data_IF_258827278051
#
_entry.id   IF_258827278051
#
_cell.length_a   1.000
_cell.length_b   1.000
_cell.length_c   1.000
_cell.angle_alpha   90.00
_cell.angle_beta   90.00
_cell.angle_gamma   90.00
#
_symmetry.space_group_name_H-M   'P 1'
#
loop_
_entity.id
_entity.type
_entity.pdbx_description
1 polymer ?
#
# COMPACT_ATOMS: atom_id res chain seq x y z
N UNK A 1 -23.65 2.00 -18.48
CA UNK A 1 -22.54 1.74 -18.06
C UNK A 1 -22.93 0.88 -16.90
N UNK A 2 -22.49 -0.80 -16.40
CA UNK A 2 -22.85 -1.12 -15.83
C UNK A 2 -21.15 -1.64 -15.35
N UNK A 3 -20.47 -0.84 -14.70
CA UNK A 3 -19.09 -1.14 -14.02
C UNK A 3 -18.75 -0.86 -13.00
N UNK A 4 -18.29 -2.30 -12.46
CA UNK A 4 -18.12 -2.33 -11.01
C UNK A 4 -19.09 -2.47 -10.31
N UNK A 5 -20.36 -3.35 -10.59
CA UNK A 5 -21.37 -4.11 -9.83
C UNK A 5 -21.52 -5.51 -9.50
N UNK A 6 -22.28 -5.81 -8.38
CA UNK A 6 -21.97 -7.21 -8.08
C UNK A 6 -23.48 -7.92 -8.84
N UNK A 7 -23.61 -7.50 -10.20
CA UNK A 7 -24.73 -8.52 -11.07
C UNK A 7 -24.05 -9.86 -11.19
N UNK A 8 -25.16 -10.31 -10.64
CA UNK A 8 -25.00 -11.86 -11.16
C UNK A 8 -26.34 -12.55 -12.15
N UNK A 9 -25.82 -13.19 -13.11
CA UNK A 9 -27.10 -13.54 -14.03
C UNK A 9 -26.65 -14.03 -15.18
N UNK A 10 -27.42 -14.49 -16.22
CA UNK A 10 -27.21 -13.76 -17.77
C UNK A 10 -27.14 -12.33 -18.29
N UNK A 11 -26.69 -11.89 -19.48
CA UNK A 11 -26.81 -10.81 -19.79
C UNK A 11 -28.52 -10.79 -20.68
N UNK A 12 -29.39 -9.72 -19.84
CA UNK A 12 -30.52 -9.74 -21.21
C UNK A 12 -30.21 -9.43 -22.31
N UNK A 13 -30.66 -9.52 -23.50
CA UNK A 13 -30.61 -9.75 -24.26
C UNK A 13 -30.87 -7.78 -25.04
N UNK A 14 -31.54 -7.42 -23.87
CA UNK A 14 -32.24 -5.45 -24.03
C UNK A 14 -30.96 -4.47 -24.09
N UNK A 15 -29.77 -5.38 -23.30
CA UNK A 15 -28.65 -4.71 -23.10
C UNK A 15 -27.53 -4.28 -23.63
N UNK A 16 -27.97 -4.44 -24.97
CA UNK A 16 -26.99 -4.28 -26.62
C UNK A 16 -26.16 -3.21 -26.58
N UNK A 17 -25.95 -2.12 -25.41
CA UNK A 17 -25.02 -0.87 -25.50
C UNK A 17 -24.21 -1.01 -24.22
N UNK A 18 -24.33 -1.98 -23.69
CA UNK A 18 -23.77 -1.40 -22.01
C UNK A 18 -22.54 -2.56 -21.82
N UNK A 19 -20.98 -1.55 -21.26
CA UNK A 19 -19.76 -1.82 -21.39
C UNK A 19 -20.02 -2.85 -19.43
N UNK A 20 -20.12 -3.97 -19.38
CA UNK A 20 -20.03 -4.82 -18.18
C UNK A 20 -18.70 -5.21 -17.50
N UNK A 21 -18.08 -3.95 -17.95
CA UNK A 21 -16.61 -4.64 -16.64
C UNK A 21 -16.97 -5.04 -15.53
N UNK A 22 -15.98 -5.58 -14.78
CA UNK A 22 -15.85 -6.42 -13.35
C UNK A 22 -17.08 -6.80 -12.84
N UNK A 23 -17.66 -7.95 -13.64
CA UNK A 23 -19.44 -8.28 -12.52
C UNK A 23 -19.33 -9.83 -12.80
N UNK A 24 -19.96 -10.40 -12.25
CA UNK A 24 -20.69 -11.81 -12.06
C UNK A 24 -21.22 -12.15 -13.08
N UNK A 25 -21.11 -12.28 -14.14
CA UNK A 25 -22.00 -12.14 -15.39
C UNK A 25 -21.66 -13.80 -16.03
N UNK A 26 -22.57 -14.83 -15.96
CA UNK A 26 -22.46 -16.37 -16.35
C UNK A 26 -23.13 -16.58 -17.58
N UNK A 27 -22.87 -17.83 -18.24
CA UNK A 27 -23.69 -18.25 -19.02
C UNK A 27 -22.95 -17.53 -20.53
N UNK A 28 -23.29 -18.38 -21.52
CA UNK A 28 -22.63 -17.80 -22.97
C UNK A 28 -23.12 -16.37 -23.65
N UNK A 29 -22.04 -15.80 -24.70
CA UNK A 29 -22.50 -14.72 -24.78
C UNK A 29 -23.95 -14.39 -26.02
N UNK A 30 -24.86 -14.33 -25.95
CA UNK A 30 -26.39 -14.24 -26.81
C UNK A 30 -25.69 -14.03 -28.06
N UNK A 31 -26.14 -14.77 -28.71
CA UNK A 31 -26.17 -14.57 -30.62
C UNK A 31 -26.51 -13.04 -30.95
N UNK A 32 -27.55 -12.40 -30.35
CA UNK A 32 -28.60 -11.57 -30.78
C UNK A 32 -27.85 -10.66 -30.72
N UNK A 33 -26.00 -10.25 -30.02
CA UNK A 33 -25.54 -9.31 -29.89
C UNK A 33 -24.98 -9.06 -31.39
N UNK A 34 -25.27 -10.01 -32.34
CA UNK A 34 -24.63 -9.48 -33.96
C UNK A 34 -25.42 -8.69 -34.60
N UNK A 35 -27.06 -8.25 -34.14
CA UNK A 35 -28.09 -7.69 -34.68
C UNK A 35 -27.49 -6.22 -34.35
N UNK A 36 -26.58 -6.14 -33.58
CA UNK A 36 -26.50 -4.44 -33.17
C UNK A 36 -25.46 -3.83 -34.00
N UNK A 37 -26.43 -3.07 -35.03
CA UNK A 37 -25.47 -2.37 -35.79
C UNK A 37 -24.97 -1.22 -35.44
N UNK A 38 -25.28 -0.29 -34.53
CA UNK A 38 -24.63 0.69 -33.97
C UNK A 38 -23.08 0.28 -32.96
N UNK A 39 -22.88 -1.07 -32.44
CA UNK A 39 -22.62 -1.16 -31.53
C UNK A 39 -20.83 -0.87 -31.92
N UNK A 40 -20.33 -0.21 -31.11
CA UNK A 40 -18.75 0.49 -31.39
C UNK A 40 -17.89 -0.48 -30.67
N UNK A 41 -18.54 -0.50 -29.55
CA UNK A 41 -17.11 -0.74 -28.44
C UNK A 41 -18.00 -2.45 -27.48
N UNK A 42 -17.41 -3.26 -27.45
CA UNK A 42 -18.06 -3.81 -26.79
C UNK A 42 -16.80 -4.87 -25.66
N UNK A 43 -17.15 -4.66 -24.19
CA UNK A 43 -16.48 -4.66 -23.23
C UNK A 43 -17.15 -5.53 -21.80
N UNK A 44 -16.24 -6.70 -22.13
CA UNK A 44 -16.78 -7.80 -20.32
C UNK A 44 -16.07 -8.48 -20.51
N UNK A 45 -14.59 -7.85 -20.26
CA UNK A 45 -13.73 -8.38 -19.34
C UNK A 45 -13.89 -8.80 -17.95
N UNK A 46 -12.82 -9.78 -16.95
CA UNK A 46 -13.17 -9.99 -15.67
C UNK A 46 -14.92 -10.22 -15.45
N UNK A 47 -15.39 -11.25 -15.94
CA UNK A 47 -16.73 -11.58 -15.71
C UNK A 47 -16.44 -13.47 -15.50
N UNK A 48 -17.69 -14.22 -15.95
CA UNK A 48 -17.79 -15.61 -15.59
C UNK A 48 -18.34 -16.24 -17.04
N UNK A 49 -18.43 -15.76 -17.59
CA UNK A 49 -18.95 -16.00 -19.33
C UNK A 49 -18.10 -17.36 -19.65
N UNK A 50 -18.79 -18.00 -20.51
CA UNK A 50 -18.12 -19.64 -20.89
C UNK A 50 -18.82 -19.80 -21.62
N UNK A 51 -18.85 -20.98 -22.61
CA UNK A 51 -19.03 -21.51 -23.67
C UNK A 51 -18.65 -20.55 -25.30
N UNK A 52 -18.94 -21.24 -26.27
CA UNK A 52 -18.04 -20.67 -27.40
C UNK A 52 -18.55 -19.22 -27.92
N UNK A 53 -17.55 -18.41 -28.77
CA UNK A 53 -17.09 -16.72 -29.26
C UNK A 53 -18.63 -17.16 -29.88
N UNK A 54 -19.96 -16.45 -30.07
CA UNK A 54 -20.20 -16.33 -31.22
C UNK A 54 -19.90 -15.76 -32.82
N UNK A 55 -20.36 -16.61 -33.76
CA UNK A 55 -19.38 -16.11 -35.15
C UNK A 55 -20.12 -14.77 -35.66
N UNK A 56 -21.57 -14.29 -34.48
CA UNK A 56 -22.42 -12.72 -35.04
C UNK A 56 -21.66 -12.01 -34.86
N UNK A 57 -20.97 -12.08 -34.04
CA UNK A 57 -20.20 -10.92 -33.81
C UNK A 57 -19.13 -10.35 -34.76
N UNK A 58 -19.19 -10.74 -35.68
CA UNK A 58 -18.59 -10.70 -37.13
C UNK A 58 -18.80 -9.91 -37.99
N UNK A 59 -20.26 -9.47 -37.90
CA UNK A 59 -21.20 -8.99 -37.96
C UNK A 59 -21.55 -7.70 -37.89
N UNK A 60 -20.49 -7.37 -36.85
CA UNK A 60 -21.12 -5.53 -36.49
C UNK A 60 -20.04 -5.09 -37.04
N UNK A 61 -20.62 -3.68 -37.87
CA UNK A 61 -19.88 -3.32 -39.10
C UNK A 61 -19.08 -1.38 -38.85
N UNK A 62 -19.48 -1.61 -37.22
CA UNK A 62 -18.79 -0.22 -36.52
C UNK A 62 -17.95 -0.88 -35.41
N UNK A 63 -17.57 -2.04 -34.87
CA UNK A 63 -17.05 -2.32 -33.53
C UNK A 63 -15.65 -2.35 -33.91
N UNK A 64 -15.05 -1.57 -33.12
CA UNK A 64 -13.55 -1.03 -32.91
C UNK A 64 -13.09 -1.35 -31.73
N UNK A 65 -13.68 -2.11 -30.61
CA UNK A 65 -13.04 -1.84 -29.28
C UNK A 65 -13.78 -3.50 -29.11
N UNK A 66 -13.42 -4.80 -28.59
CA UNK A 66 -13.51 -5.81 -28.43
C UNK A 66 -12.87 -6.36 -27.39
N UNK A 67 -13.39 -6.16 -26.04
CA UNK A 67 -12.78 -6.60 -24.90
C UNK A 67 -13.43 -8.35 -24.38
N UNK A 68 -12.80 -9.39 -24.26
CA UNK A 68 -13.38 -10.35 -23.72
C UNK A 68 -11.92 -11.27 -22.40
N UNK A 69 -11.12 -10.49 -22.59
CA UNK A 69 -10.05 -11.03 -22.25
C UNK A 69 -10.94 -10.91 -19.87
N UNK A 70 -10.21 -12.17 -19.73
CA UNK A 70 -10.97 -12.62 -17.95
C UNK A 70 -11.81 -13.50 -18.05
N UNK A 71 -12.08 -14.88 -18.86
CA UNK A 71 -13.65 -15.10 -18.92
C UNK A 71 -13.11 -17.11 -18.85
N UNK A 72 -14.35 -17.28 -18.95
CA UNK A 72 -14.37 -19.10 -19.59
C UNK A 72 -14.39 -19.49 -20.85
N UNK A 73 -14.23 -18.23 -21.63
CA UNK A 73 -14.92 -18.68 -22.97
C UNK A 73 -13.69 -20.01 -23.96
N UNK A 74 -14.48 -21.04 -24.38
CA UNK A 74 -14.17 -21.99 -25.01
C UNK A 74 -14.18 -22.30 -26.48
N UNK A 75 -13.24 -22.87 -27.37
CA UNK A 75 -13.64 -23.16 -28.31
C UNK A 75 -12.64 -22.61 -29.68
N UNK A 76 -13.01 -22.59 -30.97
CA UNK A 76 -12.34 -21.86 -32.04
C UNK A 76 -12.21 -20.44 -31.66
N UNK A 77 -11.87 -19.35 -31.97
CA UNK A 77 -11.75 -17.74 -32.15
C UNK A 77 -12.10 -17.99 -33.97
N UNK A 78 -14.16 -17.39 -34.07
CA UNK A 78 -14.45 -17.52 -34.82
C UNK A 78 -13.61 -16.83 -36.85
N UNK A 79 -13.89 -17.28 -37.46
CA UNK A 79 -13.26 -16.50 -38.78
C UNK A 79 -13.75 -15.46 -39.38
N UNK A 80 -15.31 -15.65 -38.71
CA UNK A 80 -15.64 -14.24 -39.10
C UNK A 80 -15.55 -13.11 -38.14
N UNK A 81 -14.83 -13.10 -37.28
CA UNK A 81 -14.05 -11.78 -37.06
C UNK A 81 -13.18 -10.91 -37.82
N UNK A 82 -12.38 -11.68 -38.76
CA UNK A 82 -11.98 -10.62 -39.93
C UNK A 82 -12.71 -9.69 -40.99
N UNK A 83 -14.03 -9.99 -40.81
CA UNK A 83 -15.20 -9.67 -41.62
C UNK A 83 -15.14 -7.98 -40.77
N UNK A 84 -14.77 -7.65 -39.40
CA UNK A 84 -14.76 -6.11 -38.20
C UNK A 84 -14.00 -5.82 -39.36
N UNK A 85 -13.88 -4.70 -40.04
CA UNK A 85 -12.91 -3.86 -40.75
C UNK A 85 -12.47 -2.75 -40.18
N UNK A 86 -13.37 -2.52 -39.16
CA UNK A 86 -12.94 -1.57 -38.35
C UNK A 86 -12.21 -1.59 -36.88
N UNK A 87 -12.16 -2.66 -36.72
CA UNK A 87 -11.46 -3.03 -35.69
C UNK A 87 -10.16 -2.96 -35.29
N UNK A 88 -9.91 -2.35 -34.42
CA UNK A 88 -8.35 -1.86 -33.66
C UNK A 88 -7.81 -2.60 -32.43
N UNK A 89 -8.93 -3.14 -31.63
CA UNK A 89 -8.09 -3.14 -30.34
C UNK A 89 -9.50 -4.67 -30.37
N UNK A 90 -8.69 -5.98 -30.18
CA UNK A 90 -8.66 -7.12 -29.91
C UNK A 90 -8.49 -8.03 -28.20
N UNK A 91 -9.33 -8.13 -27.30
CA UNK A 91 -8.26 -8.84 -26.45
C UNK A 91 -9.01 -9.72 -26.18
N UNK A 92 -8.72 -11.07 -25.90
CA UNK A 92 -9.15 -12.29 -25.59
C UNK A 92 -8.57 -13.23 -24.93
N UNK A 93 -7.33 -12.44 -24.11
CA UNK A 93 -6.57 -13.07 -23.11
C UNK A 93 -6.68 -13.59 -21.74
N UNK A 94 -6.32 -14.58 -20.85
CA UNK A 94 -6.23 -15.72 -19.96
C UNK A 94 -8.22 -16.30 -20.25
N UNK A 95 -8.33 -16.92 -21.36
CA UNK A 95 -9.50 -18.09 -21.27
C UNK A 95 -9.02 -19.24 -21.66
N UNK A 96 -10.05 -19.86 -22.37
CA UNK A 96 -9.49 -21.50 -22.79
C UNK A 96 -10.11 -21.26 -24.51
N UNK A 97 -9.47 -20.38 -25.13
CA UNK A 97 -9.61 -20.80 -26.41
C UNK A 97 -8.75 -21.39 -26.88
N UNK A 98 -9.17 -22.44 -27.70
CA UNK A 98 -8.45 -23.41 -29.02
C UNK A 98 -8.16 -23.55 -30.31
N UNK A 99 -7.57 -24.05 -30.57
CA UNK A 99 -6.96 -24.74 -32.45
C UNK A 99 -6.46 -23.54 -33.18
N UNK A 100 -7.10 -23.25 -34.01
CA UNK A 100 -6.18 -21.84 -34.98
C UNK A 100 -6.48 -20.69 -34.89
N UNK A 101 -5.54 -19.75 -35.07
CA UNK A 101 -5.64 -18.03 -35.20
C UNK A 101 -6.42 -18.16 -36.37
N UNK A 102 -7.60 -17.30 -36.94
CA UNK A 102 -7.76 -17.10 -38.13
C UNK A 102 -7.09 -16.61 -38.86
N UNK A 103 -6.46 -16.85 -39.99
CA UNK A 103 -5.50 -15.52 -41.04
C UNK A 103 -6.05 -14.66 -41.34
N UNK A 104 -7.45 -14.81 -41.46
CA UNK A 104 -8.48 -13.59 -41.71
C UNK A 104 -8.42 -12.71 -40.59
N UNK A 105 -7.90 -12.78 -39.89
CA UNK A 105 -7.67 -11.67 -38.36
C UNK A 105 -6.39 -10.47 -39.06
N UNK A 106 -5.55 -11.65 -39.62
CA UNK A 106 -4.44 -10.89 -40.68
C UNK A 106 -4.69 -9.95 -41.67
N UNK A 107 -5.71 -10.08 -41.75
CA UNK A 107 -6.32 -9.29 -43.37
C UNK A 107 -6.93 -7.89 -42.62
N UNK A 108 -7.13 -7.84 -41.46
CA UNK A 108 -7.60 -6.58 -40.65
C UNK A 108 -6.52 -5.33 -40.82
N UNK A 109 -7.10 -5.00 -41.47
CA UNK A 109 -5.73 -3.77 -41.86
C UNK A 109 -5.83 -2.35 -40.52
N UNK A 110 -6.68 -2.25 -39.44
CA UNK A 110 -6.69 -1.06 -38.48
C UNK A 110 -6.73 -2.00 -37.32
N UNK A 111 -5.75 -3.29 -37.22
CA UNK A 111 -5.66 -3.49 -36.17
C UNK A 111 -4.32 -3.32 -35.17
N UNK A 112 -4.85 -2.77 -34.46
CA UNK A 112 -3.49 -2.11 -33.47
C UNK A 112 -3.19 -2.80 -32.35
N UNK A 113 -4.08 -3.68 -31.83
CA UNK A 113 -3.86 -4.06 -30.46
C UNK A 113 -4.74 -5.25 -30.86
N UNK A 114 -3.79 -6.53 -30.86
CA UNK A 114 -4.01 -7.92 -30.73
C UNK A 114 -3.15 -8.31 -29.09
N UNK A 115 -4.20 -9.33 -28.29
CA UNK A 115 -3.74 -10.47 -27.19
C UNK A 115 -4.79 -11.43 -27.15
N UNK A 116 -4.04 -12.41 -27.51
CA UNK A 116 -4.54 -14.14 -27.53
C UNK A 116 -4.14 -14.97 -26.42
N UNK A 117 -3.02 -14.23 -25.71
CA UNK A 117 -2.45 -14.62 -24.13
C UNK A 117 -3.09 -15.81 -23.69
N UNK A 118 -2.13 -16.69 -22.87
CA UNK A 118 -2.97 -17.23 -21.71
C UNK A 118 -4.15 -17.90 -22.73
N UNK A 119 -3.56 -18.53 -23.73
CA UNK A 119 -5.39 -19.52 -23.85
C UNK A 119 -4.86 -20.93 -24.39
N UNK A 120 -5.38 -21.78 -25.25
CA UNK A 120 -4.91 -22.90 -26.19
C UNK A 120 -4.82 -23.33 -27.32
N UNK A 121 -4.37 -22.22 -28.00
CA UNK A 121 -3.74 -21.67 -29.46
C UNK A 121 -2.89 -22.57 -29.74
N UNK A 122 -3.06 -22.84 -30.98
CA UNK A 122 -2.23 -23.17 -32.39
C UNK A 122 -2.04 -22.80 -33.42
N UNK A 123 -0.77 -22.05 -33.99
CA UNK A 123 -0.33 -21.42 -35.10
C UNK A 123 -0.57 -22.10 -36.46
N UNK A 124 -0.94 -21.41 -37.23
CA UNK A 124 -0.78 -21.63 -38.26
C UNK A 124 -1.08 -20.09 -39.29
N UNK A 125 -0.17 -18.83 -38.39
CA UNK A 125 -0.22 -17.36 -38.79
C UNK A 125 0.34 -16.76 -38.48
N UNK A 126 0.96 -16.17 -39.90
CA UNK A 126 2.09 -15.51 -40.55
C UNK A 126 1.86 -14.24 -40.03
N UNK A 127 1.50 -13.60 -38.54
CA UNK A 127 1.55 -12.61 -37.94
C UNK A 127 3.37 -12.38 -36.99
N UNK A 128 4.25 -12.07 -37.59
CA UNK A 128 5.19 -11.56 -36.89
C UNK A 128 5.56 -9.80 -36.17
N UNK A 129 4.20 -9.29 -36.24
CA UNK A 129 3.98 -8.41 -35.73
C UNK A 129 3.58 -8.52 -34.14
N UNK A 130 3.03 -9.70 -33.62
CA UNK A 130 1.86 -10.44 -33.33
C UNK A 130 3.08 -11.07 -31.76
N UNK A 131 3.93 -10.76 -31.50
CA UNK A 131 4.94 -12.19 -30.49
C UNK A 131 4.55 -12.32 -29.74
N UNK A 132 4.55 -11.34 -29.34
CA UNK A 132 4.31 -11.36 -27.61
C UNK A 132 2.75 -11.69 -26.88
N UNK A 133 1.51 -11.10 -28.15
CA UNK A 133 0.31 -11.34 -27.92
C UNK A 133 -0.03 -13.03 -27.85
N UNK A 134 0.85 -13.81 -28.32
CA UNK A 134 1.06 -14.93 -28.51
C UNK A 134 1.39 -16.22 -26.97
N UNK A 135 2.27 -15.27 -25.73
CA UNK A 135 2.51 -16.14 -24.83
C UNK A 135 1.19 -17.00 -24.27
N UNK A 136 2.12 -17.69 -23.72
CA UNK A 136 1.27 -18.50 -22.54
C UNK A 136 0.05 -19.65 -23.17
N UNK A 137 0.36 -19.75 -24.41
CA UNK A 137 -0.41 -20.69 -25.49
C UNK A 137 0.21 -21.87 -25.17
N UNK A 138 0.01 -23.35 -25.10
CA UNK A 138 0.82 -24.15 -24.41
C UNK A 138 0.98 -25.21 -25.79
N UNK A 139 -0.01 -24.68 -27.14
CA UNK A 139 0.07 -25.67 -28.53
C UNK A 139 0.88 -24.61 -29.47
N UNK A 140 1.28 -23.41 -29.05
CA UNK A 140 2.47 -22.99 -29.77
C UNK A 140 4.12 -22.81 -29.15
N UNK A 141 4.49 -24.01 -28.70
CA UNK A 141 5.93 -24.41 -28.01
C UNK A 141 6.64 -25.04 -29.24
N UNK A 142 7.34 -24.19 -29.81
CA UNK A 142 8.38 -24.72 -30.64
C UNK A 142 9.91 -24.72 -30.28
N UNK A 143 10.00 -25.95 -29.42
CA UNK A 143 11.45 -26.14 -29.51
C UNK A 143 12.15 -25.22 -28.32
N UNK A 144 11.32 -23.92 -28.22
CA UNK A 144 12.46 -22.76 -27.21
C UNK A 144 11.28 -22.27 -26.23
N UNK A 145 10.39 -23.11 -25.64
CA UNK A 145 9.35 -22.80 -24.28
C UNK A 145 10.25 -23.38 -23.75
N UNK A 146 11.55 -22.72 -22.94
CA UNK A 146 11.86 -23.52 -21.22
C UNK A 146 10.66 -23.85 -20.91
N UNK A 147 9.93 -25.33 -20.32
CA UNK A 147 8.86 -26.09 -19.54
C UNK A 147 8.91 -24.75 -18.53
N UNK A 148 7.57 -24.08 -18.80
CA UNK A 148 6.33 -23.79 -17.71
C UNK A 148 5.49 -25.10 -17.88
N UNK A 149 5.85 -26.03 -17.43
CA UNK A 149 4.76 -27.13 -17.22
C UNK A 149 4.14 -28.49 -18.13
N UNK A 150 5.47 -28.84 -18.42
CA UNK A 150 5.23 -30.85 -17.95
C UNK A 150 6.16 -31.48 -16.54
N UNK A 151 5.47 -31.88 -15.92
CA UNK A 151 6.27 -32.31 -14.47
C UNK A 151 7.60 -33.54 -15.23
N UNK A 152 8.15 -32.93 -15.54
CA UNK A 152 9.55 -33.93 -15.59
C UNK A 152 9.75 -34.43 -14.23
N UNK A 153 10.73 -35.65 -14.21
CA UNK A 153 10.69 -36.22 -13.37
C UNK A 153 11.70 -35.87 -11.80
N UNK A 154 12.20 -34.85 -11.98
CA UNK A 154 12.63 -33.45 -11.07
C UNK A 154 11.77 -32.32 -10.79
N UNK A 155 10.49 -32.20 -10.87
CA UNK A 155 9.20 -31.43 -10.15
C UNK A 155 9.02 -32.44 -8.85
N UNK A 156 8.42 -33.80 -9.15
CA UNK A 156 8.18 -35.01 -8.22
C UNK A 156 9.77 -34.70 -7.11
N UNK A 157 10.62 -34.70 -7.77
CA UNK A 157 11.96 -34.42 -6.63
C UNK A 157 11.70 -32.72 -5.68
N UNK A 158 11.75 -31.84 -6.51
CA UNK A 158 11.64 -30.65 -6.07
C UNK A 158 10.76 -30.35 -5.16
N UNK A 159 9.46 -31.00 -5.37
CA UNK A 159 7.94 -31.01 -4.50
C UNK A 159 8.55 -32.00 -3.21
N UNK A 160 9.40 -32.95 -3.44
CA UNK A 160 9.40 -33.90 -2.15
C UNK A 160 11.19 -33.26 -1.24
N UNK A 161 11.31 -32.37 -2.11
CA UNK A 161 12.13 -31.70 -1.24
C UNK A 161 11.44 -30.05 -0.24
N UNK A 162 10.90 -29.43 -1.14
CA UNK A 162 10.26 -28.19 -0.72
C UNK A 162 9.17 -28.09 0.05
N UNK A 163 7.53 -29.22 -0.30
CA UNK A 163 7.31 -29.24 0.57
C UNK A 163 7.20 -29.35 2.07
N UNK A 164 8.10 -30.29 2.25
CA UNK A 164 8.92 -30.99 4.20
C UNK A 164 9.30 -29.25 4.01
N UNK A 165 9.81 -28.47 3.85
CA UNK A 165 10.94 -27.40 4.03
C UNK A 165 9.48 -26.38 4.25
N UNK A 166 8.25 -26.58 3.67
CA UNK A 166 6.84 -25.42 3.97
C UNK A 166 6.34 -26.15 5.09
N UNK A 167 6.15 -27.19 5.19
CA UNK A 167 5.65 -28.23 6.29
C UNK A 167 6.28 -27.68 7.44
N UNK A 168 7.58 -28.14 7.66
CA UNK A 168 8.80 -27.72 8.72
C UNK A 168 8.62 -26.08 9.32
N UNK A 169 8.65 -25.45 7.90
CA UNK A 169 8.58 -24.09 8.25
C UNK A 169 6.97 -23.60 8.80
N UNK A 170 6.10 -24.26 8.29
CA UNK A 170 4.14 -23.97 8.67
C UNK A 170 4.63 -24.83 10.42
N UNK A 171 5.15 -25.59 10.54
CA UNK A 171 5.02 -26.07 12.07
C UNK A 171 6.20 -25.17 13.07
N UNK A 172 6.76 -24.65 12.40
CA UNK A 172 7.97 -23.78 13.41
C UNK A 172 6.75 -22.08 13.97
N UNK A 173 6.03 -21.81 12.72
CA UNK A 173 5.54 -20.90 12.88
C UNK A 173 4.17 -20.83 13.72
N UNK A 174 3.61 -22.35 13.38
CA UNK A 174 2.47 -22.98 14.75
C UNK A 174 3.39 -23.07 16.34
N UNK A 175 4.05 -23.71 16.00
CA UNK A 175 5.14 -23.96 17.47
C UNK A 175 5.07 -21.96 17.94
N UNK A 176 5.76 -21.14 16.93
CA UNK A 176 5.77 -19.85 17.71
C UNK A 176 4.53 -19.18 17.73
N UNK A 177 3.57 -19.20 17.08
CA UNK A 177 2.15 -19.33 17.50
C UNK A 177 1.57 -19.55 18.91
N UNK A 178 2.08 -20.56 19.05
CA UNK A 178 1.79 -21.56 20.05
C UNK A 178 2.12 -20.98 21.58
N UNK A 179 3.75 -20.67 21.36
CA UNK A 179 4.50 -20.33 22.51
C UNK A 179 4.10 -18.97 22.48
N UNK A 180 4.11 -18.18 21.93
CA UNK A 180 3.31 -16.72 21.45
C UNK A 180 2.01 -16.29 22.04
N UNK A 181 1.17 -17.38 22.01
CA UNK A 181 -0.52 -17.36 22.46
C UNK A 181 -0.24 -17.70 24.08
N UNK A 182 0.56 -19.01 24.17
CA UNK A 182 1.60 -19.46 25.41
C UNK A 182 2.19 -18.30 26.34
N UNK A 183 2.93 -17.57 25.60
CA UNK A 183 3.34 -16.71 26.53
C UNK A 183 2.87 -15.27 26.42
N UNK A 184 1.64 -14.96 25.87
CA UNK A 184 0.86 -13.80 25.92
C UNK A 184 -0.38 -14.05 26.81
N UNK A 185 -0.95 -15.30 27.17
CA UNK A 185 -1.53 -15.78 28.11
C UNK A 185 -1.17 -15.63 29.60
N UNK A 186 0.16 -16.11 29.73
CA UNK A 186 0.88 -16.06 30.57
C UNK A 186 0.87 -15.07 31.35
N UNK A 187 1.27 -13.79 30.17
CA UNK A 187 1.73 -12.13 30.52
C UNK A 187 0.33 -12.00 30.67
N UNK A 188 -0.92 -12.25 30.31
CA UNK A 188 -2.09 -11.81 30.79
C UNK A 188 -2.25 -12.24 32.21
N UNK A 189 -2.16 -13.80 32.55
CA UNK A 189 -2.65 -14.23 33.70
C UNK A 189 -1.29 -13.88 35.19
N UNK A 190 -0.48 -13.27 34.36
CA UNK A 190 0.62 -12.66 35.56
C UNK A 190 -0.03 -11.30 35.87
N UNK A 191 -0.32 -10.44 34.33
CA UNK A 191 -1.18 -9.47 34.52
C UNK A 191 -2.26 -9.12 35.79
N UNK A 192 -3.25 -10.04 35.07
CA UNK A 192 -3.96 -10.58 36.47
C UNK A 192 -3.99 -10.68 37.43
N UNK A 193 -2.49 -11.21 37.85
CA UNK A 193 -1.95 -11.44 39.05
C UNK A 193 -1.30 -10.33 39.73
N UNK A 194 -1.09 -9.42 38.90
CA UNK A 194 -0.61 -8.25 39.37
C UNK A 194 -1.72 -6.81 38.83
N UNK A 195 -2.88 -7.37 38.96
CA UNK A 195 -4.29 -6.43 39.45
C UNK A 195 -4.87 -7.11 40.95
N UNK A 196 -3.81 -6.98 41.46
CA UNK A 196 -4.13 -7.17 43.03
C UNK A 196 -3.83 -5.90 43.58
N UNK A 197 -5.33 -5.29 43.05
CA UNK A 197 -5.81 -4.02 44.20
C UNK A 197 -4.62 -2.91 44.61
N UNK A 198 -3.28 -2.82 43.88
CA UNK A 198 -2.44 -1.71 44.68
C UNK A 198 -1.92 -1.02 43.11
N UNK A 199 -2.32 -0.44 42.37
CA UNK A 199 -1.52 0.53 41.83
C UNK A 199 -0.25 1.29 42.50
N UNK A 200 1.43 0.21 41.94
CA UNK A 200 2.85 0.89 42.27
C UNK A 200 2.72 1.93 41.54
N UNK A 201 2.24 3.11 41.61
CA UNK A 201 2.49 4.40 41.45
C UNK A 201 4.01 4.88 41.72
N UNK A 202 5.11 4.68 41.37
CA UNK A 202 6.20 5.31 41.95
C UNK A 202 6.31 6.32 40.94
N UNK A 203 5.87 7.56 41.55
CA UNK A 203 6.42 8.49 41.36
C UNK A 203 8.12 9.00 41.44
N UNK A 204 8.40 9.41 40.07
CA UNK A 204 9.80 10.15 40.43
C UNK A 204 9.40 11.23 39.77
N UNK A 205 9.94 12.29 40.64
CA UNK A 205 9.67 13.94 40.00
C UNK A 205 11.03 14.36 39.86
N UNK A 206 10.95 15.09 38.31
CA UNK A 206 12.39 15.56 37.63
C UNK A 206 12.42 17.16 38.24
N UNK A 207 13.07 16.62 39.57
CA UNK A 207 14.20 17.52 39.83
C UNK A 207 15.70 16.52 39.64
N UNK A 208 15.92 15.68 39.01
CA UNK A 208 16.97 14.61 38.57
C UNK A 208 17.64 15.25 37.42
N UNK A 209 18.74 16.00 37.64
CA UNK A 209 19.83 16.27 36.39
C UNK A 209 20.68 15.22 36.06
N UNK A 210 20.23 13.83 36.59
CA UNK A 210 21.07 12.61 35.90
C UNK A 210 19.55 11.59 35.32
N UNK A 211 19.59 11.64 33.96
CA UNK A 211 18.72 10.89 33.36
C UNK A 211 19.95 9.92 32.39
N UNK A 212 19.77 8.57 33.11
CA UNK A 212 19.93 7.53 32.34
C UNK A 212 20.05 6.96 31.34
N UNK A 213 21.10 6.20 30.73
CA UNK A 213 20.32 5.55 29.39
C UNK A 213 19.22 4.52 29.39
N UNK A 214 18.48 4.12 30.60
CA UNK A 214 16.96 3.43 30.68
C UNK A 214 16.17 4.48 30.28
N UNK A 215 16.17 5.76 30.59
CA UNK A 215 15.14 6.86 30.65
C UNK A 215 15.21 7.22 29.14
N UNK A 216 16.44 7.10 28.20
CA UNK A 216 16.07 7.90 26.64
C UNK A 216 15.15 6.50 26.20
N UNK A 217 15.54 5.31 26.81
CA UNK A 217 14.93 4.07 26.05
C UNK A 217 13.58 4.01 25.88
N UNK A 218 13.02 4.20 27.42
CA UNK A 218 11.50 4.43 27.79
C UNK A 218 10.64 5.15 27.17
N UNK A 219 11.05 6.44 26.72
CA UNK A 219 10.57 7.29 25.95
C UNK A 219 10.64 7.02 24.69
N UNK A 220 11.57 6.45 23.75
CA UNK A 220 11.48 5.86 22.69
C UNK A 220 9.80 4.92 22.81
N UNK A 221 8.74 4.99 22.80
CA UNK A 221 7.72 4.58 22.84
C UNK A 221 6.81 5.01 21.47
N UNK A 222 5.66 4.25 21.32
CA UNK A 222 5.37 4.07 19.54
C UNK A 222 4.01 4.99 19.45
N UNK A 223 3.86 5.65 20.90
CA UNK A 223 2.89 7.20 20.25
C UNK A 223 4.08 8.54 20.16
N UNK A 224 5.39 8.66 20.39
CA UNK A 224 5.88 9.86 19.93
C UNK A 224 6.73 9.56 18.60
N UNK A 225 6.57 9.14 17.85
CA UNK A 225 6.72 8.36 16.57
C UNK A 225 6.44 9.51 15.24
N UNK A 226 7.48 10.34 14.24
CA UNK A 226 7.21 10.75 13.43
C UNK A 226 7.29 10.73 11.93
N UNK A 227 7.51 9.02 12.02
CA UNK A 227 8.40 8.88 10.83
C UNK A 227 8.48 7.42 11.10
N UNK A 228 8.01 6.11 9.92
CA UNK A 228 8.35 4.94 10.30
C UNK A 228 8.76 4.75 8.70
N UNK A 229 10.11 4.02 9.00
CA UNK A 229 10.44 3.39 7.42
C UNK A 229 11.48 1.69 7.57
N UNK A 230 11.60 1.41 6.81
CA UNK A 230 12.60 0.17 6.51
C UNK A 230 14.02 0.02 7.34
N UNK A 231 13.96 1.23 7.93
CA UNK A 231 15.18 1.73 8.93
C UNK A 231 15.16 1.84 10.09
N UNK A 232 13.70 2.39 10.29
CA UNK A 232 13.48 2.09 11.80
C UNK A 232 12.51 3.27 12.14
N UNK A 233 12.10 3.36 13.22
CA UNK A 233 11.18 4.51 13.80
C UNK A 233 11.71 5.87 14.00
N UNK A 234 11.66 7.24 13.64
CA UNK A 234 12.17 8.60 13.49
C UNK A 234 11.47 9.55 14.86
N UNK A 235 11.65 10.07 15.56
CA UNK A 235 11.45 10.61 16.70
C UNK A 235 11.15 12.20 16.58
N UNK A 236 10.03 12.78 16.72
CA UNK A 236 10.97 14.37 16.59
C UNK A 236 10.77 15.09 17.62
N UNK A 237 12.44 15.22 17.63
CA UNK A 237 13.29 16.10 19.04
C UNK A 237 12.28 17.64 19.63
N UNK A 238 11.44 17.79 18.69
CA UNK A 238 10.76 19.13 18.49
C UNK A 238 9.77 18.79 19.70
N UNK A 239 9.14 17.85 19.35
CA UNK A 239 8.16 16.77 20.61
C UNK A 239 8.77 16.71 21.91
N UNK A 240 9.77 16.56 21.90
CA UNK A 240 10.35 16.26 23.58
C UNK A 240 11.12 17.30 24.11
N UNK A 241 11.08 18.38 23.16
CA UNK A 241 11.30 19.79 23.59
C UNK A 241 10.03 20.32 24.26
N UNK A 242 9.19 20.48 22.90
CA UNK A 242 7.85 20.81 23.60
C UNK A 242 7.60 19.78 25.14
N UNK A 243 7.13 19.03 25.07
CA UNK A 243 7.55 18.50 26.47
C UNK A 243 7.92 18.54 27.38
N UNK A 244 9.34 18.90 27.38
CA UNK A 244 10.35 19.36 28.68
C UNK A 244 9.75 20.94 29.35
N UNK A 245 9.41 21.53 27.88
CA UNK A 245 9.05 23.46 28.46
C UNK A 245 7.88 23.80 28.46
N UNK A 246 6.89 22.35 28.22
CA UNK A 246 5.65 22.98 28.71
C UNK A 246 5.24 22.36 29.92
N UNK A 247 5.80 21.19 30.44
CA UNK A 247 5.17 20.09 31.18
C UNK A 247 4.20 19.18 30.94
N UNK A 248 3.60 19.32 29.26
CA UNK A 248 2.39 18.74 29.06
C UNK A 248 2.48 17.18 27.78
N UNK A 249 1.72 16.61 28.39
CA UNK A 249 2.04 15.39 27.47
C UNK A 249 2.18 15.03 26.05
N UNK A 250 2.49 14.61 25.25
CA UNK A 250 1.84 14.68 23.46
C UNK A 250 0.58 14.47 23.65
N UNK A 251 0.03 13.86 24.31
CA UNK A 251 -1.87 13.28 24.35
C UNK A 251 -2.89 13.52 25.64
N UNK A 252 -2.08 14.77 26.10
CA UNK A 252 -2.32 15.06 27.85
C UNK A 252 -3.88 15.24 27.88
N UNK A 253 -4.78 14.83 28.47
CA UNK A 253 -6.30 15.09 28.66
C UNK A 253 -6.37 16.88 28.53
N UNK A 254 -5.64 16.99 29.17
CA UNK A 254 -5.78 18.35 29.43
C UNK A 254 -5.83 19.51 27.87
N UNK A 255 -5.33 18.81 27.11
CA UNK A 255 -4.84 18.87 25.52
C UNK A 255 -6.21 18.93 24.93
N UNK A 256 -7.30 18.07 25.24
CA UNK A 256 -8.63 17.68 24.39
C UNK A 256 -8.26 16.93 23.63
N UNK A 257 -8.74 16.70 22.39
CA UNK A 257 -8.67 16.29 21.17
C UNK A 257 -7.35 16.78 20.04
N UNK A 258 -6.57 17.78 20.70
CA UNK A 258 -5.08 18.26 20.07
C UNK A 258 -4.36 17.55 20.35
N UNK A 259 -3.52 17.40 19.62
CA UNK A 259 -1.95 16.71 19.88
C UNK A 259 -0.97 18.38 20.58
N UNK A 260 -0.01 18.13 21.33
CA UNK A 260 0.47 18.75 22.13
C UNK A 260 0.69 19.82 21.02
N UNK A 261 1.66 19.08 19.64
CA UNK A 261 2.03 20.43 18.88
C UNK A 261 1.26 21.60 18.31
N UNK A 262 0.02 20.88 18.05
CA UNK A 262 -1.29 22.36 17.95
C UNK A 262 -1.47 22.49 18.61
N UNK A 263 -1.61 22.44 20.24
CA UNK A 263 -2.15 22.60 21.05
C UNK A 263 -1.34 24.21 21.16
N UNK A 264 0.54 23.99 21.49
CA UNK A 264 1.19 24.77 21.72
C UNK A 264 1.36 26.04 20.20
N UNK A 265 0.49 25.56 19.59
CA UNK A 265 0.62 26.39 18.13
C UNK A 265 -0.20 27.45 18.52
N UNK A 266 -1.46 26.74 18.78
CA UNK A 266 -2.70 27.86 19.24
C UNK A 266 -2.80 28.37 20.14
N UNK A 267 -1.74 28.00 21.53
CA UNK A 267 -2.02 28.90 22.94
C UNK A 267 -1.04 30.00 22.34
N UNK A 268 0.15 29.77 22.03
CA UNK A 268 1.08 30.40 21.28
C UNK A 268 0.58 32.29 20.82
N UNK A 269 0.07 31.32 19.53
CA UNK A 269 -1.04 32.42 18.80
C UNK A 269 -1.98 33.02 19.65
N UNK A 270 -2.78 33.32 20.61
CA UNK A 270 -3.75 33.55 21.44
C UNK A 270 -3.15 34.88 22.43
N UNK A 271 -2.10 33.81 23.42
CA UNK A 271 -1.39 34.06 24.67
C UNK A 271 -0.30 34.36 24.76
N UNK A 272 0.75 34.23 23.77
CA UNK A 272 2.02 34.41 23.67
C UNK A 272 2.78 33.56 24.07
N UNK A 273 4.23 33.60 24.08
CA UNK A 273 5.05 32.60 24.52
C UNK A 273 5.30 31.77 25.69
N UNK A 274 4.72 32.82 26.74
CA UNK A 274 5.12 32.41 28.30
C UNK A 274 4.02 31.49 28.44
N UNK A 275 2.70 31.52 27.89
CA UNK A 275 1.58 30.72 28.17
C UNK A 275 1.34 29.29 28.09
N UNK A 276 2.45 28.59 27.98
CA UNK A 276 2.48 27.38 27.44
C UNK A 276 3.57 26.81 28.23
N UNK A 277 4.61 27.71 28.60
CA UNK A 277 5.41 26.91 29.56
C UNK A 277 5.24 26.52 30.59
N UNK A 278 5.76 25.62 31.17
CA UNK A 278 5.56 24.92 32.66
C UNK A 278 5.81 25.91 33.23
N UNK A 279 4.96 26.51 34.18
CA UNK A 279 5.08 27.62 35.26
C UNK A 279 6.07 27.45 36.23
N UNK A 280 6.25 26.10 36.89
CA UNK A 280 7.28 25.47 37.74
C UNK A 280 8.59 25.88 37.51
N UNK A 281 9.26 25.64 36.35
CA UNK A 281 10.02 25.95 35.99
C UNK A 281 10.66 27.78 35.37
N UNK A 282 8.74 27.93 34.61
CA UNK A 282 9.11 28.98 34.32
C UNK A 282 9.97 30.17 35.60
N UNK A 283 9.56 30.03 36.55
CA UNK A 283 9.84 30.92 37.83
C UNK A 283 11.07 31.20 37.39
N UNK A 284 12.08 30.34 37.53
CA UNK A 284 13.62 29.86 37.65
C UNK A 284 14.48 30.69 35.84
N UNK A 285 13.68 29.76 34.54
CA UNK A 285 14.60 29.41 33.51
C UNK A 285 13.75 29.82 32.35
N UNK A 286 12.96 31.23 32.63
CA UNK A 286 11.94 31.49 31.78
C UNK A 286 12.64 32.17 30.23
N UNK A 287 13.47 32.54 30.55
CA UNK A 287 14.36 33.48 28.97
C UNK A 287 14.99 32.10 28.35
N UNK A 288 15.62 30.54 28.86
CA UNK A 288 15.97 29.92 28.08
C UNK A 288 14.72 29.22 27.79
N UNK A 289 14.30 28.77 28.61
CA UNK A 289 12.62 27.86 28.18
C UNK A 289 11.67 28.69 26.81
N UNK A 290 11.82 29.83 27.04
CA UNK A 290 11.16 30.58 25.74
C UNK A 290 12.15 30.62 24.60
N UNK A 291 13.65 30.63 24.85
CA UNK A 291 14.37 30.24 23.77
C UNK A 291 14.53 28.51 23.06
N UNK A 292 14.55 27.80 24.10
CA UNK A 292 13.98 26.14 23.83
C UNK A 292 13.08 25.86 23.04
N UNK A 293 11.72 26.44 23.54
CA UNK A 293 10.75 26.69 22.83
C UNK A 293 10.69 26.99 21.53
N UNK A 294 11.35 28.14 21.03
CA UNK A 294 11.08 28.53 19.80
C UNK A 294 12.17 27.32 18.77
N UNK A 295 13.25 26.93 19.38
CA UNK A 295 13.66 25.76 19.05
C UNK A 295 12.89 24.50 18.53
N UNK A 296 11.57 23.97 19.54
CA UNK A 296 10.99 23.06 19.79
C UNK A 296 10.55 23.59 18.74
N UNK A 297 10.30 24.59 18.30
CA UNK A 297 8.58 25.01 17.08
C UNK A 297 9.42 24.77 15.96
N UNK A 298 10.49 25.24 15.95
CA UNK A 298 11.13 24.77 14.28
C UNK A 298 11.38 23.03 14.17
N UNK A 299 11.83 22.52 15.15
CA UNK A 299 11.83 21.43 14.83
C UNK A 299 10.69 20.27 14.01
N UNK A 300 9.68 21.23 14.65
CA UNK A 300 7.54 20.21 14.43
C UNK A 300 7.36 20.80 13.51
N UNK A 301 7.85 21.72 12.83
CA UNK A 301 7.42 22.92 11.37
C UNK A 301 6.48 21.91 10.62
N UNK A 302 5.91 22.13 10.35
CA UNK A 302 4.51 21.23 8.89
C UNK A 302 5.54 20.83 7.40
N UNK A 303 6.34 22.18 7.48
CA UNK A 303 7.31 22.45 6.62
C UNK A 303 8.68 21.51 6.62
N UNK A 304 9.01 20.52 5.66
CA UNK A 304 10.55 19.80 6.01
C UNK A 304 11.53 20.47 6.00
N UNK A 305 11.69 21.82 5.04
CA UNK A 305 12.51 22.54 4.71
C UNK A 305 12.61 23.57 5.34
N UNK A 306 11.99 23.99 6.63
CA UNK A 306 12.45 24.48 7.86
C UNK A 306 12.58 24.10 8.75
N UNK A 307 12.76 22.60 8.91
CA UNK A 307 13.41 21.72 9.95
C UNK A 307 14.87 22.31 9.68
N UNK A 308 15.68 22.43 10.91
CA UNK A 308 17.13 22.47 11.11
C UNK A 308 17.27 20.99 11.15
N UNK A 309 18.41 20.60 10.63
CA UNK A 309 19.18 19.30 10.82
C UNK A 309 19.76 19.30 12.35
N UNK A 310 19.82 17.72 12.76
CA UNK A 310 19.76 17.60 14.43
C UNK A 310 21.42 18.38 15.00
N UNK A 311 22.03 18.91 13.97
CA UNK A 311 23.65 19.37 14.70
C UNK A 311 23.28 20.59 14.35
N UNK A 312 22.41 21.08 13.30
CA UNK A 312 21.92 22.81 14.00
C UNK A 312 21.31 23.07 14.93
N UNK A 313 20.35 22.41 15.55
CA UNK A 313 19.83 21.88 16.44
C UNK A 313 20.62 21.82 17.93
N UNK A 314 21.29 21.12 18.10
CA UNK A 314 22.43 21.16 18.93
C UNK A 314 23.51 22.35 19.49
N UNK A 315 23.76 22.78 18.04
CA UNK A 315 24.72 23.89 18.26
C UNK A 315 23.43 25.06 18.96
N UNK A 316 22.32 25.27 18.60
CA UNK A 316 21.00 26.35 18.86
C UNK A 316 21.06 25.88 20.53
N UNK A 317 21.08 24.87 21.05
CA UNK A 317 20.68 24.57 22.33
C UNK A 317 22.16 25.10 23.22
N UNK A 318 23.13 24.28 23.02
CA UNK A 318 24.56 24.72 23.50
C UNK A 318 24.98 26.78 23.55
N UNK A 319 24.30 27.51 22.50
CA UNK A 319 24.63 28.78 22.12
C UNK A 319 23.37 29.16 23.53
N UNK A 320 22.31 28.64 23.54
CA UNK A 320 21.61 28.98 25.09
C UNK A 320 22.23 28.48 26.02
N UNK A 321 22.78 27.38 26.26
CA UNK A 321 23.80 27.05 27.53
C UNK A 321 24.78 27.92 28.01
N UNK A 322 25.63 28.41 27.09
CA UNK A 322 26.58 29.46 27.48
C UNK A 322 25.96 30.81 27.82
N UNK A 323 24.90 31.20 26.94
CA UNK A 323 24.56 33.01 27.79
C UNK A 323 24.43 32.65 28.68
N UNK A 324 23.66 31.82 29.72
CA UNK A 324 23.26 31.62 31.12
C UNK A 324 24.75 31.39 32.04
N UNK A 325 25.43 31.64 31.60
CA UNK A 325 27.17 30.86 32.59
C UNK A 325 27.35 32.74 33.45
N UNK A 326 27.16 33.01 34.58
CA UNK A 326 27.47 34.05 35.11
C UNK A 326 28.55 34.45 34.30
N UNK A 327 28.58 36.01 34.26
CA UNK A 327 29.97 36.42 33.63
C UNK A 327 30.59 37.31 34.80
N UNK A 328 31.78 36.23 34.75
CA UNK A 328 32.90 36.62 36.13
C UNK A 328 32.91 38.29 36.31
N UNK A 329 32.29 38.42 37.26
CA UNK A 329 32.96 40.38 37.41
C UNK A 329 34.33 39.96 37.97
N UNK A 330 35.00 40.67 37.42
CA UNK A 330 36.57 41.17 37.40
C UNK A 330 36.13 42.20 38.49
N UNK A 331 36.75 42.04 40.14
CA UNK A 331 36.59 42.94 40.77
C UNK A 331 38.18 44.06 40.27
N UNK A 332 37.81 45.37 41.02
CA UNK A 332 38.82 46.07 40.14
C UNK A 332 39.56 45.87 41.39
N UNK A 333 41.06 46.34 40.85
CA UNK A 333 42.64 46.44 41.90
C UNK A 333 42.06 47.95 42.95
N UNK A 334 41.64 47.36 43.84
CA UNK A 334 41.96 48.69 45.03
C UNK A 334 43.54 49.13 45.35
N UNK A 335 43.51 49.74 44.37
CA UNK A 335 44.90 51.05 44.41
C UNK A 335 46.13 50.42 45.08
#
# INVERSE_FOLDING_TARGET
MLLDNEFEGAIPVELGQCWTLDNRFTGALPAELGTLANLQELRAENNCFSGPLPPCLGNLPLLFNLDLSHNSFSGEIPRDFGKLKKLSQLYLSDNHLSGNVPPELGEIIEMNTLDLSNNELSVLFNGLQYKESFLGNPGLCHGFCQSYGKPDSKRHTIIKLVVPIFFAAAIILLIGLAWFTYKFRKYKMNAAELDDGKSNWVLTSYHRVDFSEKDIVNSLDENNVIGQGGAGKVYSFGVVMLELVTGMKPMALEIGEMDLVMWVSTNIEQSGLESVLDQTLAEQFKDEMCKVLKIALLCVSNLPTRRPPMRAVVKMLLDVKEENKPKLKVEPLAT
#
